data_IF_229501306276
#
_entry.id   IF_229501306276
#
_cell.length_a   1.000
_cell.length_b   1.000
_cell.length_c   1.000
_cell.angle_alpha   90.00
_cell.angle_beta   90.00
_cell.angle_gamma   90.00
#
_symmetry.space_group_name_H-M   'P 1'
#
loop_
_entity.id
_entity.type
_entity.pdbx_description
1 polymer ?
#
# COMPACT_ATOMS: atom_id res chain seq x y z
N UNK A 1 -23.86 -89.46 -21.08
CA UNK A 1 -23.57 -88.57 -20.12
C UNK A 1 -22.57 -87.59 -21.25
N UNK A 2 -23.24 -86.79 -21.84
CA UNK A 2 -22.38 -85.66 -22.79
C UNK A 2 -22.63 -84.10 -22.30
N UNK A 3 -20.92 -83.82 -21.51
CA UNK A 3 -20.65 -82.47 -21.27
C UNK A 3 -20.47 -81.69 -22.05
N UNK A 4 -21.68 -81.04 -22.56
CA UNK A 4 -21.15 -79.54 -23.56
C UNK A 4 -20.22 -78.75 -22.39
N UNK A 5 -19.10 -78.49 -22.79
CA UNK A 5 -18.40 -77.13 -22.13
C UNK A 5 -18.84 -75.84 -23.52
N UNK A 6 -19.72 -75.24 -22.47
CA UNK A 6 -20.02 -73.55 -23.53
C UNK A 6 -18.89 -73.01 -23.19
N UNK A 7 -17.44 -72.51 -24.05
CA UNK A 7 -17.03 -71.48 -23.63
C UNK A 7 -17.03 -70.33 -24.02
N UNK A 8 -17.53 -69.34 -23.45
CA UNK A 8 -18.16 -68.18 -23.90
C UNK A 8 -16.58 -67.39 -23.18
N UNK A 9 -16.14 -67.07 -25.05
CA UNK A 9 -14.99 -66.40 -25.48
C UNK A 9 -15.46 -65.43 -25.37
N UNK A 10 -15.14 -64.21 -24.64
CA UNK A 10 -15.01 -62.48 -24.51
C UNK A 10 -14.42 -62.27 -25.47
N UNK A 11 -14.38 -61.74 -26.09
CA UNK A 11 -13.88 -61.20 -26.99
C UNK A 11 -13.70 -59.61 -27.09
N UNK A 12 -12.64 -58.96 -26.42
CA UNK A 12 -11.92 -57.65 -26.38
C UNK A 12 -11.91 -56.87 -27.71
N UNK A 13 -12.61 -56.66 -28.31
CA UNK A 13 -12.38 -55.76 -29.62
C UNK A 13 -11.55 -54.53 -29.04
N UNK A 14 -10.66 -54.08 -29.55
CA UNK A 14 -10.03 -52.45 -29.30
C UNK A 14 -10.09 -52.20 -30.19
N UNK A 15 -10.60 -51.08 -30.90
CA UNK A 15 -9.97 -50.75 -32.26
C UNK A 15 -10.24 -48.96 -31.67
N UNK A 16 -9.03 -48.50 -32.34
CA UNK A 16 -8.93 -47.46 -32.11
C UNK A 16 -9.41 -46.47 -33.65
N UNK A 17 -9.90 -45.58 -32.82
CA UNK A 17 -10.58 -44.46 -34.46
C UNK A 17 -9.84 -42.78 -34.12
N UNK A 18 -9.32 -42.23 -35.26
CA UNK A 18 -8.76 -41.21 -35.57
C UNK A 18 -9.99 -40.69 -36.59
N UNK A 19 -10.45 -40.03 -35.70
CA UNK A 19 -11.51 -38.80 -36.24
C UNK A 19 -11.11 -37.37 -36.23
N UNK A 20 -10.41 -37.17 -37.53
CA UNK A 20 -10.16 -36.15 -38.05
C UNK A 20 -11.66 -35.02 -38.64
N UNK A 21 -11.98 -34.01 -37.79
CA UNK A 21 -12.85 -33.19 -38.34
C UNK A 21 -12.51 -31.95 -39.03
N UNK A 22 -12.65 -31.24 -39.96
CA UNK A 22 -11.82 -30.02 -40.54
C UNK A 22 -12.91 -29.61 -40.90
N UNK A 23 -13.62 -28.69 -40.83
CA UNK A 23 -14.83 -27.32 -41.49
C UNK A 23 -14.08 -26.95 -42.61
N UNK A 24 -14.78 -27.14 -43.74
CA UNK A 24 -14.06 -26.77 -44.70
C UNK A 24 -14.63 -25.03 -45.33
N UNK A 25 -16.09 -25.15 -45.34
CA UNK A 25 -16.70 -23.62 -44.85
C UNK A 25 -17.55 -23.82 -44.00
N UNK A 26 -17.75 -23.17 -43.12
CA UNK A 26 -18.42 -22.49 -42.08
C UNK A 26 -19.37 -20.63 -42.35
N UNK A 27 -19.71 -20.51 -43.13
CA UNK A 27 -20.64 -19.31 -43.82
C UNK A 27 -19.76 -18.14 -43.13
N UNK A 28 -18.42 -17.90 -43.12
CA UNK A 28 -17.60 -16.65 -42.26
C UNK A 28 -17.83 -16.96 -40.59
N UNK A 29 -17.99 -17.73 -39.91
CA UNK A 29 -17.96 -17.29 -38.69
C UNK A 29 -16.65 -17.48 -38.08
N UNK A 30 -15.71 -18.35 -38.98
CA UNK A 30 -14.14 -18.48 -37.92
C UNK A 30 -13.84 -16.69 -38.92
N UNK A 31 -13.93 -16.27 -39.69
CA UNK A 31 -13.48 -14.60 -40.30
C UNK A 31 -14.04 -13.76 -38.88
N UNK A 32 -15.60 -13.98 -38.60
CA UNK A 32 -16.07 -12.94 -37.81
C UNK A 32 -15.41 -13.62 -36.02
N UNK A 33 -15.27 -15.11 -35.65
CA UNK A 33 -14.53 -14.91 -34.57
C UNK A 33 -13.23 -14.39 -34.39
N UNK A 34 -12.56 -14.38 -35.70
CA UNK A 34 -10.90 -13.47 -35.58
C UNK A 34 -11.29 -12.04 -35.57
N UNK A 35 -11.93 -11.55 -36.20
CA UNK A 35 -12.23 -10.25 -36.02
C UNK A 35 -12.73 -9.76 -34.80
N UNK A 36 -13.85 -10.57 -34.04
CA UNK A 36 -13.80 -10.34 -32.35
C UNK A 36 -13.07 -11.18 -31.78
N UNK A 37 -11.98 -11.44 -32.13
CA UNK A 37 -10.50 -11.44 -30.59
C UNK A 37 -9.67 -10.20 -31.07
N UNK A 38 -9.32 -10.03 -32.44
CA UNK A 38 -8.69 -9.17 -32.16
C UNK A 38 -9.12 -7.45 -31.74
N UNK A 39 -10.66 -7.56 -31.79
CA UNK A 39 -11.30 -6.42 -31.52
C UNK A 39 -10.67 -6.47 -29.75
N UNK A 40 -10.90 -7.44 -28.92
CA UNK A 40 -10.75 -7.97 -27.83
C UNK A 40 -9.43 -8.05 -27.51
N UNK A 41 -8.59 -7.99 -28.21
CA UNK A 41 -7.07 -7.53 -27.97
C UNK A 41 -6.54 -6.05 -28.08
N UNK A 42 -7.32 -5.36 -29.19
CA UNK A 42 -7.34 -4.09 -28.85
C UNK A 42 -8.10 -3.13 -27.91
N UNK A 43 -8.77 -3.67 -27.32
CA UNK A 43 -9.60 -3.32 -26.02
C UNK A 43 -8.64 -3.34 -24.78
N UNK A 44 -8.15 -4.98 -24.83
CA UNK A 44 -7.24 -5.31 -23.62
C UNK A 44 -5.92 -4.00 -23.75
N UNK A 45 -5.41 -3.79 -25.01
CA UNK A 45 -4.20 -3.21 -25.24
C UNK A 45 -4.78 -1.52 -24.76
N UNK A 46 -6.10 -0.88 -24.49
CA UNK A 46 -6.18 0.41 -24.24
C UNK A 46 -6.12 0.41 -22.70
N UNK A 47 -6.76 -0.68 -22.05
CA UNK A 47 -7.01 -0.86 -20.97
C UNK A 47 -5.74 -1.04 -20.30
N UNK A 48 -5.01 -1.79 -20.90
CA UNK A 48 -3.38 -1.48 -20.22
C UNK A 48 -2.88 -0.40 -20.15
N UNK A 49 -3.01 0.71 -21.03
CA UNK A 49 -2.46 1.78 -20.95
C UNK A 49 -2.99 2.97 -19.78
N UNK A 50 -4.35 2.66 -19.98
CA UNK A 50 -5.57 3.47 -19.11
C UNK A 50 -4.86 3.00 -17.32
N UNK A 51 -4.37 1.91 -17.31
CA UNK A 51 -4.21 1.61 -16.45
C UNK A 51 -2.77 1.78 -15.26
N UNK A 52 -2.09 1.82 -16.56
CA UNK A 52 -0.38 2.54 -16.75
C UNK A 52 -0.65 3.84 -16.42
N UNK A 53 -1.56 4.81 -16.96
CA UNK A 53 -1.94 6.19 -17.07
C UNK A 53 -2.03 6.18 -14.91
N UNK A 54 -3.34 6.05 -14.59
CA UNK A 54 -3.46 5.58 -13.74
C UNK A 54 -2.63 5.43 -12.35
N UNK A 55 -2.08 4.08 -13.12
CA UNK A 55 -0.55 4.17 -11.83
C UNK A 55 0.10 5.38 -11.68
N UNK A 56 0.81 5.88 -12.67
CA UNK A 56 1.50 7.32 -12.97
C UNK A 56 0.38 8.55 -12.22
N UNK A 57 -0.58 8.16 -12.09
CA UNK A 57 -0.85 9.86 -11.72
C UNK A 57 -0.98 9.14 -10.29
N UNK A 58 -1.45 8.36 -9.97
CA UNK A 58 -1.22 7.62 -7.92
C UNK A 58 0.10 7.77 -7.99
N UNK A 59 1.32 7.79 -8.57
CA UNK A 59 2.49 7.52 -7.67
C UNK A 59 2.92 9.18 -7.85
N UNK A 60 2.22 10.27 -8.92
CA UNK A 60 2.91 11.56 -8.81
C UNK A 60 1.85 11.78 -7.69
N UNK A 61 0.58 11.75 -7.29
CA UNK A 61 -0.09 12.60 -6.38
C UNK A 61 0.59 12.23 -5.03
N UNK A 62 0.89 10.89 -5.00
CA UNK A 62 1.27 10.36 -3.48
C UNK A 62 2.61 10.69 -3.43
N UNK A 63 3.70 11.15 -4.85
CA UNK A 63 4.68 11.86 -4.26
C UNK A 63 4.70 13.54 -3.71
N UNK A 64 3.64 13.97 -4.09
CA UNK A 64 3.46 15.55 -3.94
C UNK A 64 2.89 15.58 -2.52
N UNK A 65 1.76 15.04 -1.95
CA UNK A 65 1.60 14.74 -0.49
C UNK A 65 2.79 14.46 0.25
N UNK A 66 3.61 13.42 -0.02
CA UNK A 66 4.70 13.28 1.05
C UNK A 66 5.57 14.67 0.86
N UNK A 67 5.73 15.08 -0.12
CA UNK A 67 6.84 16.05 -0.27
C UNK A 67 6.53 17.42 0.54
N UNK A 68 4.82 17.51 0.13
CA UNK A 68 4.20 18.75 1.50
C UNK A 68 3.88 18.34 2.58
N UNK A 69 3.99 17.03 2.98
CA UNK A 69 4.24 16.42 4.46
C UNK A 69 6.03 16.80 5.00
N UNK A 70 6.74 16.63 4.08
CA UNK A 70 8.27 16.42 4.49
C UNK A 70 8.20 17.66 4.76
N UNK A 71 8.14 19.13 3.86
CA UNK A 71 8.47 20.28 4.61
C UNK A 71 7.12 20.84 5.46
N UNK A 72 6.10 20.35 5.49
CA UNK A 72 5.49 21.08 6.56
C UNK A 72 6.14 20.28 7.88
N UNK A 73 6.30 19.07 8.57
CA UNK A 73 7.68 18.86 9.26
C UNK A 73 8.60 18.93 9.62
N UNK A 74 8.98 19.73 8.77
CA UNK A 74 10.51 20.15 8.35
C UNK A 74 10.00 21.86 9.34
N UNK A 75 9.25 22.39 8.88
CA UNK A 75 8.51 23.65 9.35
C UNK A 75 8.46 23.77 10.88
N UNK A 76 7.54 22.93 11.06
CA UNK A 76 6.57 22.29 12.80
C UNK A 76 7.98 21.85 13.42
N UNK A 77 9.12 21.46 12.99
CA UNK A 77 10.19 21.02 13.73
C UNK A 77 11.03 22.56 14.23
N UNK A 78 11.06 23.05 13.64
CA UNK A 78 11.65 24.32 13.56
C UNK A 78 11.01 25.33 14.42
N UNK A 79 9.97 25.50 14.40
CA UNK A 79 8.79 26.18 14.41
C UNK A 79 8.93 25.65 16.47
N UNK A 80 8.46 24.51 16.97
CA UNK A 80 8.53 24.25 18.34
C UNK A 80 9.98 24.27 18.76
N UNK A 81 11.39 24.08 18.50
CA UNK A 81 12.44 24.55 18.60
C UNK A 81 12.94 26.03 19.06
N UNK A 82 12.21 27.14 17.88
CA UNK A 82 11.94 28.46 18.05
C UNK A 82 11.07 28.63 19.73
N UNK A 83 10.06 27.95 19.81
CA UNK A 83 9.03 28.29 20.96
C UNK A 83 9.66 28.08 21.87
N UNK A 84 10.42 27.04 22.32
CA UNK A 84 11.31 25.92 23.29
C UNK A 84 12.38 27.50 23.55
N UNK A 85 13.01 27.80 23.00
CA UNK A 85 14.17 29.18 22.89
C UNK A 85 13.41 30.33 23.75
N UNK A 86 12.06 30.63 22.72
CA UNK A 86 11.16 32.11 23.65
C UNK A 86 10.88 31.63 25.42
N UNK A 87 9.96 30.28 25.33
CA UNK A 87 9.91 29.94 26.52
C UNK A 87 10.72 30.07 27.49
N UNK A 88 12.02 29.62 27.19
CA UNK A 88 13.69 29.77 28.00
C UNK A 88 13.97 31.37 28.01
N UNK A 89 13.61 31.76 26.57
CA UNK A 89 13.91 33.30 27.22
C UNK A 89 12.94 34.40 28.10
N UNK A 90 11.21 33.99 27.82
CA UNK A 90 10.47 34.70 28.90
C UNK A 90 11.12 34.12 30.32
N UNK A 91 10.95 32.51 30.79
CA UNK A 91 11.29 32.28 32.12
C UNK A 91 12.82 33.22 32.87
N UNK A 92 13.15 33.57 31.92
CA UNK A 92 14.33 34.43 32.61
C UNK A 92 14.40 35.65 32.97
N UNK A 93 13.67 36.20 32.21
CA UNK A 93 12.85 37.27 32.45
C UNK A 93 11.90 37.58 33.17
N UNK A 94 10.74 36.55 33.79
CA UNK A 94 10.09 36.30 34.84
C UNK A 94 11.25 36.34 36.37
N UNK A 95 12.17 35.53 36.23
CA UNK A 95 12.94 36.10 36.96
C UNK A 95 13.71 36.77 37.47
N UNK A 96 13.65 37.79 36.75
CA UNK A 96 14.15 39.15 37.18
C UNK A 96 12.95 40.00 37.43
N UNK A 97 11.92 39.65 37.41
CA UNK A 97 10.71 40.54 37.77
C UNK A 97 10.16 41.67 36.08
N UNK A 98 11.06 41.16 35.14
CA UNK A 98 10.55 41.70 33.89
C UNK A 98 9.00 41.29 33.03
N UNK A 99 8.38 40.29 33.62
CA UNK A 99 7.70 39.70 33.07
C UNK A 99 6.68 39.02 33.94
N UNK A 100 5.10 39.16 33.78
CA UNK A 100 4.25 38.69 34.64
C UNK A 100 4.14 37.22 34.35
N UNK A 101 3.82 36.42 35.50
CA UNK A 101 3.18 34.93 35.60
C UNK A 101 2.10 34.65 34.36
N UNK A 102 1.65 35.47 33.92
CA UNK A 102 0.45 34.91 32.69
C UNK A 102 1.00 35.17 31.47
N UNK A 103 2.10 36.29 31.44
CA UNK A 103 2.77 35.87 30.27
C UNK A 103 3.56 34.82 29.65
N UNK A 104 4.21 34.16 31.35
CA UNK A 104 5.07 32.87 31.22
C UNK A 104 3.84 31.77 30.91
N UNK A 105 2.73 32.03 31.09
CA UNK A 105 1.82 30.67 31.15
C UNK A 105 1.58 30.68 29.68
N UNK A 106 1.13 32.07 29.27
CA UNK A 106 0.45 32.09 27.55
C UNK A 106 1.63 31.49 26.76
N UNK A 107 2.70 31.53 26.88
CA UNK A 107 3.86 31.75 25.96
C UNK A 107 4.46 30.00 25.73
N UNK A 108 3.91 29.23 27.29
CA UNK A 108 4.20 27.53 27.58
C UNK A 108 3.20 27.18 26.43
N UNK A 109 1.92 27.63 26.74
CA UNK A 109 0.17 27.20 25.77
C UNK A 109 1.06 27.04 24.78
N UNK A 110 1.41 28.82 24.18
CA UNK A 110 1.85 28.34 22.87
C UNK A 110 2.45 27.23 22.46
N UNK A 111 4.31 27.53 22.97
CA UNK A 111 5.13 26.36 22.74
C UNK A 111 4.68 24.93 22.85
N UNK A 112 3.31 24.54 24.16
CA UNK A 112 3.06 23.45 23.82
C UNK A 112 1.92 22.98 21.97
N UNK A 113 1.22 24.34 21.77
CA UNK A 113 0.43 23.85 20.57
C UNK A 113 1.38 23.88 19.62
N UNK A 114 2.57 24.39 19.26
CA UNK A 114 3.39 24.00 18.70
C UNK A 114 4.43 23.22 18.33
N UNK A 115 4.89 22.37 19.38
CA UNK A 115 5.08 21.08 20.04
C UNK A 115 3.58 19.87 19.65
N UNK A 116 2.52 20.55 19.83
CA UNK A 116 1.95 19.05 19.26
C UNK A 116 1.60 19.10 17.37
N UNK A 117 1.49 20.52 17.15
CA UNK A 117 1.35 20.64 15.50
C UNK A 117 3.00 19.87 14.85
N UNK A 118 4.29 20.24 15.59
CA UNK A 118 5.13 19.58 14.93
C UNK A 118 5.03 17.85 14.89
N UNK A 119 4.62 17.66 16.00
CA UNK A 119 4.29 15.97 16.17
C UNK A 119 2.53 15.14 15.27
N UNK A 120 1.92 16.47 14.85
CA UNK A 120 1.25 15.51 14.10
C UNK A 120 1.64 15.57 12.37
N UNK A 121 2.38 16.91 11.78
CA UNK A 121 2.86 16.69 11.19
C UNK A 121 4.25 15.92 10.57
N UNK A 122 4.68 15.11 11.72
CA UNK A 122 6.04 14.09 11.68
C UNK A 122 5.18 12.67 11.44
N UNK A 123 3.93 12.45 11.80
CA UNK A 123 3.13 11.44 11.62
C UNK A 123 2.22 12.17 10.63
N UNK A 124 1.87 12.62 10.21
CA UNK A 124 1.64 12.92 8.92
C UNK A 124 2.59 12.72 7.36
N UNK A 125 3.61 13.29 7.83
CA UNK A 125 4.66 12.45 6.58
C UNK A 125 5.25 11.13 6.70
N UNK A 126 4.78 10.53 7.84
CA UNK A 126 5.22 8.68 7.93
C UNK A 126 4.31 8.32 6.97
N UNK A 127 3.30 8.65 7.20
CA UNK A 127 1.45 8.07 6.59
C UNK A 127 1.96 8.69 5.19
N UNK A 128 2.40 9.69 4.61
CA UNK A 128 2.77 10.01 3.32
C UNK A 128 3.31 9.02 2.60
N UNK A 129 4.70 8.73 3.62
CA UNK A 129 5.77 7.92 2.77
C UNK A 129 5.14 6.87 2.51
N UNK A 130 4.91 6.15 3.27
CA UNK A 130 4.13 4.42 3.10
C UNK A 130 2.58 4.65 2.24
N UNK A 131 2.44 5.45 1.88
CA UNK A 131 1.33 5.68 0.75
C UNK A 131 2.07 6.12 -0.27
N UNK A 132 3.23 6.64 -0.08
CA UNK A 132 4.06 6.26 -1.45
C UNK A 132 4.48 5.14 -1.79
N UNK A 133 5.09 4.24 -0.59
CA UNK A 133 5.47 2.90 -1.01
C UNK A 133 4.15 2.17 -1.55
N UNK A 134 3.46 2.39 -1.24
CA UNK A 134 2.18 1.74 -1.15
C UNK A 134 1.56 1.81 -2.95
N UNK A 135 1.78 2.87 -3.07
CA UNK A 135 1.74 3.38 -5.00
C UNK A 135 2.45 3.00 -5.86
N UNK A 136 4.23 2.96 -5.22
CA UNK A 136 5.07 2.57 -6.21
C UNK A 136 5.25 0.94 -6.47
N UNK A 137 4.18 0.24 -5.34
CA UNK A 137 4.47 -1.00 -5.13
C UNK A 137 5.65 -1.40 -4.61
N UNK A 138 6.55 -0.59 -3.75
CA UNK A 138 7.94 -1.38 -3.11
C UNK A 138 7.19 -1.66 -1.28
N UNK A 139 6.09 -1.19 -1.32
CA UNK A 139 5.59 -1.66 0.20
C UNK A 139 5.94 -3.14 0.42
N UNK A 140 5.16 -4.35 -0.27
CA UNK A 140 5.70 -5.75 -0.31
C UNK A 140 7.01 -5.67 0.00
N UNK A 141 7.69 -5.29 -0.83
CA UNK A 141 9.27 -5.56 -1.09
C UNK A 141 9.95 -5.07 0.42
N UNK A 142 9.29 -4.23 1.14
CA UNK A 142 9.67 -3.65 2.16
C UNK A 142 9.29 -3.96 3.50
N UNK A 143 8.81 -5.17 3.29
CA UNK A 143 8.09 -5.67 4.80
C UNK A 143 8.41 -7.23 4.28
N UNK A 144 8.50 -7.78 3.24
CA UNK A 144 8.89 -9.08 2.72
C UNK A 144 10.50 -9.59 3.02
N UNK A 145 11.68 -8.02 2.62
CA UNK A 145 13.04 -8.68 2.90
C UNK A 145 13.66 -8.00 4.34
N UNK A 146 12.20 -7.82 5.81
CA UNK A 146 12.65 -7.73 6.79
C UNK A 146 11.60 -8.67 7.65
N UNK A 147 11.25 -9.91 7.71
CA UNK A 147 10.98 -10.71 8.75
C UNK A 147 11.14 -10.48 10.37
N UNK A 148 12.33 -9.50 10.20
CA UNK A 148 12.54 -9.63 11.73
C UNK A 148 12.93 -8.38 12.19
N UNK A 149 12.22 -7.05 11.72
CA UNK A 149 12.35 -6.19 12.31
C UNK A 149 11.12 -5.09 12.33
N UNK A 150 10.09 -5.84 12.95
CA UNK A 150 9.15 -5.36 13.36
C UNK A 150 9.35 -5.85 14.93
N UNK A 151 10.54 -5.21 15.62
CA UNK A 151 10.61 -4.90 16.88
C UNK A 151 9.44 -3.74 17.26
N UNK A 152 8.10 -4.28 18.17
CA UNK A 152 8.01 -3.33 18.85
C UNK A 152 8.38 -3.24 19.96
N UNK A 153 8.13 -1.71 20.10
CA UNK A 153 9.09 -0.93 21.14
C UNK A 153 9.12 -1.53 22.55
N UNK A 154 9.46 -1.95 23.46
CA UNK A 154 10.41 -2.66 24.10
C UNK A 154 8.74 -1.84 25.74
N UNK A 155 8.11 -1.31 25.73
CA UNK A 155 7.48 -0.15 26.37
C UNK A 155 6.56 -0.97 27.23
N UNK A 156 5.64 -1.85 26.35
CA UNK A 156 4.51 -2.87 26.55
C UNK A 156 4.59 -3.75 27.72
N UNK A 157 5.35 -3.28 28.71
CA UNK A 157 5.18 -4.19 30.06
C UNK A 157 4.11 -3.99 30.43
N UNK A 158 2.92 -5.16 30.41
CA UNK A 158 1.68 -6.04 30.79
C UNK A 158 2.16 -5.73 32.64
N UNK A 159 0.72 -4.65 33.08
CA UNK A 159 1.09 -5.28 34.41
C UNK A 159 0.99 -6.70 35.40
N UNK A 160 1.92 -7.29 35.87
CA UNK A 160 1.88 -8.99 36.37
C UNK A 160 0.55 -8.21 37.09
N UNK A 161 -0.31 -9.44 37.06
CA UNK A 161 -1.39 -9.84 37.70
C UNK A 161 -1.20 -11.10 38.44
N UNK A 162 -0.68 -10.33 39.92
CA UNK A 162 -0.09 -10.97 41.40
C UNK A 162 -1.14 -10.61 42.37
N UNK A 163 -2.29 -10.98 42.30
CA UNK A 163 -3.11 -11.60 43.46
C UNK A 163 -4.64 -11.88 42.97
#
# INVERSE_FOLDING_TARGET
MSRQYNANTLRFETFTQLQLNAPVFNGGATAATVEAAQGQLKAAQFALEEARLLAREKAALAWQEWASAHSRAGVGSSQSDVGDKVVDGYRKQFRVARRSLLDLLNIQADSFNYRSAARAAFHDERIARVRLLAATGDLARRFSSDPGTVSLPKSFKTPDSKN
#
